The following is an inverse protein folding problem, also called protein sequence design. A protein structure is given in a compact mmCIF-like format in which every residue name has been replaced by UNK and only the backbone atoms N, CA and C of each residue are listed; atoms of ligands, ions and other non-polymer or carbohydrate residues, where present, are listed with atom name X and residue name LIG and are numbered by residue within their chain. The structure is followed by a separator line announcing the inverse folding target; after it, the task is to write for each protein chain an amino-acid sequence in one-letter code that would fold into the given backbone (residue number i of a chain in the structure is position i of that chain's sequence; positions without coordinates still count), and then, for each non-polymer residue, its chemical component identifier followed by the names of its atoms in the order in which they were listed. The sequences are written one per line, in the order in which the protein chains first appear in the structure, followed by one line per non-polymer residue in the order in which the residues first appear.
data_IF_022153561767
#
_entry.id   IF_022153561767
#
_cell.length_a   1.000
_cell.length_b   1.000
_cell.length_c   1.000
_cell.angle_alpha   90.00
_cell.angle_beta   90.00
_cell.angle_gamma   90.00
#
_symmetry.space_group_name_H-M   'P 1'
#
loop_
_entity.id
_entity.type
_entity.pdbx_description
1 polymer ?
#
# COMPACT_ATOMS: atom_id res chain seq x y z
N UNK A 1 0.73 2.15 -15.52
CA UNK A 1 0.55 1.23 -14.58
C UNK A 1 -0.84 1.22 -14.76
N UNK A 2 -1.49 0.22 -15.40
CA UNK A 2 -3.25 0.45 -15.65
C UNK A 2 -3.98 0.37 -14.26
N UNK A 3 -4.71 1.26 -13.97
CA UNK A 3 -5.46 1.32 -13.19
C UNK A 3 -5.30 1.65 -11.55
N UNK A 4 -3.91 2.03 -11.47
CA UNK A 4 -3.00 1.95 -9.92
C UNK A 4 -2.80 3.12 -9.47
N UNK A 5 -2.84 3.84 -8.41
CA UNK A 5 -2.27 4.79 -8.19
C UNK A 5 -1.28 4.57 -7.45
N UNK A 6 0.14 5.18 -7.70
CA UNK A 6 1.27 5.00 -6.78
C UNK A 6 1.57 6.04 -5.70
N UNK A 7 1.63 6.01 -4.44
CA UNK A 7 2.05 6.97 -3.46
C UNK A 7 3.38 7.18 -3.10
N UNK A 8 4.15 7.92 -3.32
CA UNK A 8 5.81 8.08 -3.03
C UNK A 8 5.84 8.90 -2.14
N UNK A 9 7.36 8.63 -1.28
CA UNK A 9 7.72 9.55 -0.05
C UNK A 9 9.04 9.54 -0.54
N UNK A 10 9.50 10.95 -0.89
CA UNK A 10 10.62 11.14 -1.81
C UNK A 10 10.65 10.40 -3.30
N UNK A 11 11.63 9.57 -3.24
CA UNK A 11 11.91 8.56 -4.36
C UNK A 11 10.83 7.19 -4.41
N UNK A 12 11.06 7.08 -3.00
CA UNK A 12 10.34 5.04 -2.55
C UNK A 12 8.64 5.54 -3.21
N UNK A 13 8.19 4.63 -3.42
CA UNK A 13 6.99 4.19 -3.93
C UNK A 13 7.19 3.37 -2.18
N UNK A 14 6.02 3.82 -1.31
CA UNK A 14 5.06 3.16 -0.31
C UNK A 14 4.38 2.14 -0.18
N UNK A 15 2.88 2.84 -1.12
CA UNK A 15 1.53 2.62 -1.77
C UNK A 15 1.36 2.68 -2.82
N UNK A 16 0.33 1.38 -3.26
CA UNK A 16 -0.25 1.66 -4.11
C UNK A 16 -1.80 1.58 -3.95
N UNK A 17 -2.69 2.73 -3.97
CA UNK A 17 -4.36 1.96 -3.89
C UNK A 17 -4.68 2.14 -5.86
N UNK A 18 -5.85 1.66 -5.64
CA UNK A 18 -6.78 1.54 -6.71
C UNK A 18 -7.50 2.79 -7.66
N UNK A 19 -7.28 2.84 -8.24
CA UNK A 19 -7.67 4.05 -9.28
C UNK A 19 -8.84 3.96 -9.97
N UNK A 20 -8.46 3.30 -11.36
CA UNK A 20 -9.67 2.66 -12.01
C UNK A 20 -9.70 0.98 -12.14
N UNK A 21 -8.80 0.38 -11.43
CA UNK A 21 -8.71 -1.21 -11.18
C UNK A 21 -8.42 -2.06 -9.95
N UNK A 22 -9.20 -2.68 -9.60
CA UNK A 22 -8.92 -3.16 -8.44
C UNK A 22 -7.57 -3.97 -8.34
N UNK A 23 -6.77 -4.10 -7.29
CA UNK A 23 -5.67 -5.30 -7.42
C UNK A 23 -6.36 -6.46 -7.18
N UNK A 24 -6.21 -8.04 -6.89
CA UNK A 24 -6.67 -9.13 -6.70
C UNK A 24 -8.28 -8.99 -6.28
N UNK A 25 -8.72 -8.13 -5.86
CA UNK A 25 -9.25 -7.84 -4.39
C UNK A 25 -9.69 -6.37 -5.06
N UNK A 26 -11.30 -6.42 -5.21
CA UNK A 26 -11.90 -4.86 -5.09
C UNK A 26 -11.34 -4.34 -4.23
N UNK A 27 -11.58 -2.73 -4.19
CA UNK A 27 -10.92 -2.11 -3.03
C UNK A 27 -9.86 -1.95 -2.37
N UNK A 28 -8.53 -2.90 -2.85
CA UNK A 28 -7.40 -3.27 -1.16
C UNK A 28 -6.57 -2.68 -2.32
N UNK A 29 -5.96 -1.81 -1.15
CA UNK A 29 -4.40 -1.26 -0.99
C UNK A 29 -3.13 -2.01 -1.00
N UNK A 30 -2.15 -1.66 -1.47
CA UNK A 30 -0.72 -2.69 -1.41
C UNK A 30 0.03 -1.61 -0.51
N UNK A 31 0.37 -2.05 0.54
CA UNK A 31 1.27 -1.19 1.28
C UNK A 31 3.30 -1.69 1.11
N UNK A 32 4.35 -1.08 1.01
CA UNK A 32 5.73 -1.85 1.51
C UNK A 32 6.26 -1.45 2.53
N UNK A 33 6.66 -2.53 3.22
CA UNK A 33 7.01 -2.63 4.43
C UNK A 33 8.81 -2.57 4.11
N UNK A 34 9.64 -1.91 4.49
CA UNK A 34 10.98 -1.92 4.29
C UNK A 34 11.91 -2.62 5.15
N UNK A 35 11.63 -4.63 5.14
CA UNK A 35 12.29 -4.74 6.21
C UNK A 35 13.51 -5.70 5.28
N UNK A 36 14.98 -5.87 6.44
CA UNK A 36 16.20 -5.80 5.82
C UNK A 36 16.18 -7.45 5.44
N UNK A 37 16.67 -8.23 4.64
CA UNK A 37 16.60 -9.45 4.14
C UNK A 37 15.35 -9.64 3.18
N UNK A 38 14.14 -9.02 2.72
CA UNK A 38 13.08 -9.42 2.27
C UNK A 38 13.28 -9.11 0.86
N UNK A 39 12.83 -10.31 0.26
CA UNK A 39 12.72 -9.67 -1.23
C UNK A 39 11.61 -8.38 -1.58
N UNK A 40 11.93 -8.21 -3.25
CA UNK A 40 10.45 -6.96 -3.54
C UNK A 40 9.13 -7.55 -3.32
N UNK A 41 9.05 -8.77 -3.40
CA UNK A 41 7.30 -9.37 -3.39
C UNK A 41 7.18 -9.17 -1.95
N UNK A 42 8.49 -10.02 -1.11
CA UNK A 42 7.83 -9.65 0.65
C UNK A 42 7.63 -8.53 1.03
N UNK A 43 7.94 -7.62 0.71
CA UNK A 43 7.60 -5.89 1.35
C UNK A 43 6.05 -5.40 1.25
N UNK A 44 5.49 -5.94 0.27
CA UNK A 44 4.18 -5.73 -0.11
C UNK A 44 3.09 -6.33 0.51
N UNK A 45 2.68 -5.78 1.35
CA UNK A 45 1.20 -5.93 1.81
C UNK A 45 0.06 -5.79 1.25
N UNK A 46 -1.31 -6.61 0.87
CA UNK A 46 -2.68 -6.09 0.56
C UNK A 46 -3.32 -6.07 1.53
N UNK A 47 -3.82 -5.35 2.08
CA UNK A 47 -5.16 -5.01 2.74
C UNK A 47 -6.27 -4.38 2.05
N UNK A 48 -7.12 -5.06 1.85
CA UNK A 48 -8.71 -5.10 1.29
C UNK A 48 -9.64 -4.22 2.40
N UNK A 49 -10.59 -3.36 1.61
CA UNK A 49 -11.43 -2.34 2.34
C UNK A 49 -12.46 -2.36 2.13
N UNK A 50 -13.48 -3.87 2.48
CA UNK A 50 -14.45 -4.44 2.10
C UNK A 50 -15.51 -3.07 2.66
N UNK A 51 -15.18 -2.25 3.96
CA UNK A 51 -16.26 -1.45 4.35
C UNK A 51 -15.67 -0.33 5.24
N UNK A 52 -16.63 0.94 5.18
CA UNK A 52 -15.70 1.91 5.98
C UNK A 52 -15.52 1.93 7.45
N UNK A 53 -15.69 0.85 8.32
CA UNK A 53 -15.78 0.06 9.67
C UNK A 53 -14.02 0.41 9.40
N UNK A 54 -13.45 -0.26 8.54
CA UNK A 54 -12.18 -0.88 8.16
C UNK A 54 -11.61 0.37 7.63
N UNK A 55 -11.52 1.69 7.14
CA UNK A 55 -10.77 2.86 6.60
C UNK A 55 -9.90 3.33 7.79
N UNK A 56 -10.54 3.28 8.94
CA UNK A 56 -9.10 3.74 10.00
C UNK A 56 -8.38 2.54 10.27
N UNK A 57 -8.60 1.55 10.14
CA UNK A 57 -7.15 0.39 9.85
C UNK A 57 -6.38 0.21 8.69
N UNK A 58 -6.90 0.46 7.80
CA UNK A 58 -6.19 0.87 6.19
C UNK A 58 -5.82 2.14 6.33
N UNK A 59 -6.09 3.19 7.03
CA UNK A 59 -5.16 4.35 7.00
C UNK A 59 -4.31 3.98 8.20
N UNK A 60 -4.21 3.51 8.95
CA UNK A 60 -3.15 2.85 10.08
C UNK A 60 -1.74 1.88 9.27
N UNK A 61 -2.36 1.49 8.27
CA UNK A 61 -1.52 0.52 7.22
C UNK A 61 -0.88 1.69 6.45
N UNK A 62 -1.40 2.17 5.67
CA UNK A 62 -1.00 3.46 4.96
C UNK A 62 0.18 4.63 5.71
N UNK A 63 0.11 4.71 6.98
CA UNK A 63 0.60 5.62 7.74
C UNK A 63 1.83 4.98 8.09
N UNK A 64 1.74 3.70 8.97
CA UNK A 64 3.05 2.94 9.24
C UNK A 64 3.64 2.88 7.90
N UNK A 65 3.51 2.48 6.85
CA UNK A 65 4.26 2.52 6.14
C UNK A 65 4.94 3.28 4.88
N UNK A 66 3.96 4.82 5.11
CA UNK A 66 5.00 5.86 5.20
C UNK A 66 5.61 6.23 5.96
N UNK A 67 5.75 5.92 7.68
CA UNK A 67 7.03 6.47 8.38
C UNK A 67 8.32 5.40 8.14
N UNK A 68 8.20 4.27 7.67
CA UNK A 68 8.92 3.45 7.64
C UNK A 68 9.34 3.61 6.34
N UNK A 69 8.94 4.39 5.11
CA UNK A 69 9.35 4.52 4.05
C UNK A 69 10.72 5.56 4.10
N UNK A 70 12.33 5.29 4.15
CA UNK A 70 12.83 6.39 4.08
C UNK A 70 12.92 7.38 3.13
N UNK A 71 13.46 8.87 3.69
CA UNK A 71 13.43 9.92 2.66
C UNK A 71 15.00 9.57 2.16
#
# INVERSE_FOLDING_TARGET
MFGMISIYRGDTIFALLPGTRGLELPNTIATKLNEPGQTEREKWQSFAVEDDGELAAALKHLEKAYRKARK
#
